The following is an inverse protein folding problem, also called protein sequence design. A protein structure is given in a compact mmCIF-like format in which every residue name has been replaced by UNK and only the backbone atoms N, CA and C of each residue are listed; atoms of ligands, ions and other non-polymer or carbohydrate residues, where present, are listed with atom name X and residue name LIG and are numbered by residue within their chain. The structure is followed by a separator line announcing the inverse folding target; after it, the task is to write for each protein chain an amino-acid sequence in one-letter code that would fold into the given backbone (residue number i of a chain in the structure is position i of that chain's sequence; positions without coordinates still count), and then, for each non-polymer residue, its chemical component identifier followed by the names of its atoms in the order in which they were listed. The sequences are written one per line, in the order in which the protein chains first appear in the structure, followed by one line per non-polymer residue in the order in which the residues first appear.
data_IF_851704035128
#
_entry.id   IF_851704035128
#
_cell.length_a   1.000
_cell.length_b   1.000
_cell.length_c   1.000
_cell.angle_alpha   90.00
_cell.angle_beta   90.00
_cell.angle_gamma   90.00
#
_symmetry.space_group_name_H-M   'P 1'
#
loop_
_entity.id
_entity.type
_entity.pdbx_description
1 polymer ?
#
# COMPACT_ATOMS: atom_id res chain seq x y z
N UNK A 1 -21.86 -52.93 16.57
CA UNK A 1 -22.03 -54.00 15.44
C UNK A 1 -23.03 -52.89 14.58
N UNK A 2 -22.42 -53.84 13.48
CA UNK A 2 -22.94 -53.18 11.83
C UNK A 2 -22.45 -51.46 11.24
N UNK A 3 -21.68 -51.67 10.41
CA UNK A 3 -21.57 -51.92 9.07
C UNK A 3 -22.18 -50.90 7.87
N UNK A 4 -21.61 -50.89 6.95
CA UNK A 4 -22.26 -50.59 5.45
C UNK A 4 -21.49 -48.93 5.22
N UNK A 5 -21.43 -48.13 3.77
CA UNK A 5 -20.63 -49.36 2.91
C UNK A 5 -20.53 -47.98 2.06
N UNK A 6 -19.58 -47.77 1.03
CA UNK A 6 -19.02 -47.59 -0.41
C UNK A 6 -20.05 -46.32 -1.25
N UNK A 7 -19.32 -45.52 -1.61
CA UNK A 7 -18.87 -45.46 -3.35
C UNK A 7 -17.68 -44.80 -3.97
N UNK A 8 -17.26 -45.54 -5.02
CA UNK A 8 -16.05 -44.77 -5.64
C UNK A 8 -17.21 -44.04 -6.84
N UNK A 9 -16.24 -43.33 -7.36
CA UNK A 9 -16.28 -42.73 -8.64
C UNK A 9 -15.07 -42.91 -9.63
N UNK A 10 -14.74 -44.16 -10.00
CA UNK A 10 -13.99 -43.90 -11.50
C UNK A 10 -14.47 -43.54 -12.97
N UNK A 11 -13.91 -42.22 -13.14
CA UNK A 11 -14.33 -41.80 -14.47
C UNK A 11 -13.41 -41.58 -16.05
N UNK A 12 -13.39 -42.83 -16.58
CA UNK A 12 -12.46 -42.96 -17.61
C UNK A 12 -12.54 -41.49 -18.76
N UNK A 13 -11.42 -41.07 -19.46
CA UNK A 13 -11.32 -40.62 -20.52
C UNK A 13 -10.65 -41.49 -21.51
N UNK A 14 -11.03 -41.84 -22.57
CA UNK A 14 -11.23 -42.71 -24.29
C UNK A 14 -10.53 -41.48 -25.18
N UNK A 15 -9.25 -41.73 -25.99
CA UNK A 15 -8.66 -41.94 -27.07
C UNK A 15 -9.35 -41.23 -27.93
N UNK A 16 -9.11 -40.05 -28.77
CA UNK A 16 -9.02 -39.74 -30.52
C UNK A 16 -8.28 -39.86 -30.70
N UNK A 17 -6.86 -40.07 -31.22
CA UNK A 17 -6.54 -40.83 -33.01
C UNK A 17 -7.00 -39.49 -33.57
N UNK A 18 -6.00 -38.83 -34.79
CA UNK A 18 -6.53 -38.12 -36.00
C UNK A 18 -5.08 -37.97 -36.29
N UNK A 19 -4.36 -38.58 -37.42
CA UNK A 19 -3.31 -38.12 -38.16
C UNK A 19 -3.47 -37.29 -39.26
N UNK A 20 -2.74 -35.80 -39.22
CA UNK A 20 -3.04 -34.61 -40.68
C UNK A 20 -1.61 -34.22 -40.90
N UNK A 21 -1.40 -35.09 -42.22
CA UNK A 21 0.44 -34.88 -42.31
C UNK A 21 -0.01 -33.33 -43.14
N UNK A 22 1.09 -32.38 -42.53
CA UNK A 22 1.39 -31.56 -44.43
C UNK A 22 2.45 -30.27 -43.92
N UNK A 23 2.87 -30.85 -45.08
CA UNK A 23 4.30 -30.34 -45.77
C UNK A 23 4.54 -28.72 -45.73
N UNK A 24 5.30 -28.24 -45.49
CA UNK A 24 5.67 -26.86 -45.01
C UNK A 24 7.20 -26.61 -45.56
N UNK A 25 7.07 -25.85 -46.65
CA UNK A 25 8.49 -25.25 -47.28
C UNK A 25 9.26 -24.68 -46.95
N UNK A 26 10.46 -25.64 -46.40
CA UNK A 26 11.60 -24.23 -46.56
C UNK A 26 11.84 -22.92 -47.31
N UNK A 27 11.21 -21.77 -46.16
CA UNK A 27 11.75 -20.48 -46.05
C UNK A 27 12.90 -20.17 -45.28
N UNK A 28 13.77 -19.77 -46.18
CA UNK A 28 14.80 -19.08 -45.55
C UNK A 28 14.64 -17.57 -45.32
N UNK A 29 14.62 -17.41 -44.17
CA UNK A 29 14.87 -15.77 -43.97
C UNK A 29 15.59 -15.37 -43.41
N UNK A 30 16.20 -14.56 -44.43
CA UNK A 30 17.42 -14.01 -43.95
C UNK A 30 16.99 -13.16 -42.51
N UNK A 31 17.49 -13.62 -41.35
CA UNK A 31 18.23 -13.07 -40.06
C UNK A 31 18.32 -10.95 -40.62
N UNK A 32 17.22 -10.04 -39.81
CA UNK A 32 17.69 -8.53 -39.74
C UNK A 32 18.90 -8.88 -38.92
N UNK A 33 19.55 -8.24 -38.76
CA UNK A 33 21.04 -8.18 -37.55
C UNK A 33 19.85 -7.03 -36.39
N UNK A 34 19.78 -7.39 -35.38
CA UNK A 34 19.40 -6.63 -34.54
C UNK A 34 20.18 -5.89 -33.57
N UNK A 35 20.18 -4.71 -34.70
CA UNK A 35 20.95 -3.80 -33.91
C UNK A 35 20.98 -3.62 -32.29
N UNK A 36 22.19 -3.66 -31.69
CA UNK A 36 21.54 -3.13 -29.96
C UNK A 36 21.06 -2.01 -29.80
N UNK A 37 19.83 -2.20 -30.01
CA UNK A 37 19.31 -0.63 -28.70
C UNK A 37 20.01 -0.58 -27.70
N UNK A 38 20.26 0.95 -27.64
CA UNK A 38 20.78 1.09 -26.44
C UNK A 38 20.03 1.35 -25.48
N UNK A 39 20.33 0.52 -24.42
CA UNK A 39 19.48 0.61 -22.97
C UNK A 39 19.50 1.98 -23.32
N UNK A 40 18.57 2.62 -23.12
CA UNK A 40 18.28 4.31 -22.86
C UNK A 40 17.58 4.26 -21.18
N UNK A 41 18.97 4.71 -20.55
CA UNK A 41 19.30 5.10 -19.57
C UNK A 41 18.40 5.89 -18.70
N UNK A 42 16.97 5.32 -18.46
CA UNK A 42 16.27 6.21 -17.81
C UNK A 42 16.79 6.71 -17.02
N UNK A 43 16.76 8.24 -16.73
CA UNK A 43 16.98 9.29 -16.08
C UNK A 43 15.65 9.15 -15.00
N UNK A 44 16.19 8.48 -13.57
CA UNK A 44 15.42 8.88 -12.67
C UNK A 44 15.12 10.49 -12.77
N UNK A 45 14.29 11.05 -12.80
CA UNK A 45 14.04 12.28 -12.61
C UNK A 45 13.44 12.43 -11.49
N UNK A 46 14.29 13.37 -10.46
CA UNK A 46 14.50 13.88 -9.18
C UNK A 46 12.98 14.70 -9.24
N UNK A 47 11.95 13.75 -8.69
CA UNK A 47 10.88 15.29 -8.17
C UNK A 47 11.30 15.90 -6.87
N UNK A 48 10.98 16.96 -7.01
CA UNK A 48 11.43 18.56 -6.20
C UNK A 48 10.74 18.67 -5.05
N UNK A 49 9.91 17.87 -4.91
CA UNK A 49 9.18 17.85 -3.66
C UNK A 49 8.86 16.94 -2.90
N UNK A 50 8.34 16.79 -1.30
CA UNK A 50 8.45 15.92 -0.64
C UNK A 50 6.69 14.80 -0.92
N UNK A 51 7.66 13.61 -1.55
CA UNK A 51 6.33 12.73 -1.22
C UNK A 51 6.77 11.20 -1.10
N UNK A 52 6.19 10.80 0.27
CA UNK A 52 6.49 9.31 0.53
C UNK A 52 5.78 8.55 1.38
N UNK A 53 5.82 7.23 1.59
CA UNK A 53 4.52 6.56 1.71
C UNK A 53 4.77 5.70 3.16
N UNK A 54 3.66 5.77 3.95
CA UNK A 54 4.08 5.24 5.70
C UNK A 54 3.19 4.97 5.95
N UNK A 55 3.54 3.52 6.57
CA UNK A 55 2.28 3.08 7.42
C UNK A 55 1.87 3.11 8.76
N UNK A 56 0.76 2.40 8.91
CA UNK A 56 -0.17 2.87 9.91
C UNK A 56 -1.58 1.87 10.22
N UNK A 57 -1.22 1.65 11.98
CA UNK A 57 -2.84 1.20 12.78
C UNK A 57 -2.96 2.05 13.17
N UNK A 58 -4.60 2.31 13.72
CA UNK A 58 -5.15 2.49 14.44
C UNK A 58 -5.96 1.81 15.14
N UNK A 59 -5.82 1.54 16.61
CA UNK A 59 -6.59 0.38 17.57
C UNK A 59 -7.02 1.16 18.63
N UNK A 60 -8.27 1.40 19.09
CA UNK A 60 -9.42 2.22 19.28
C UNK A 60 -9.61 1.01 20.64
N UNK A 61 -9.75 1.50 21.71
CA UNK A 61 -10.49 0.31 22.74
C UNK A 61 -10.65 -1.10 22.78
N UNK A 62 -9.29 -1.44 21.91
CA UNK A 62 -8.67 -2.66 21.68
C UNK A 62 -9.00 -3.52 20.64
N UNK A 63 -9.64 -2.61 19.41
CA UNK A 63 -10.15 -2.93 17.91
C UNK A 63 -9.18 -2.26 17.36
N UNK A 64 -8.88 -2.63 16.03
CA UNK A 64 -8.42 -2.15 15.08
C UNK A 64 -8.96 -1.55 13.89
N UNK A 65 -9.02 -0.47 13.72
CA UNK A 65 -10.08 0.63 12.67
C UNK A 65 -9.81 -0.13 11.41
N UNK A 66 -10.39 0.28 11.04
CA UNK A 66 -10.49 0.08 8.99
C UNK A 66 -10.73 1.02 8.67
N UNK A 67 -10.05 1.79 7.79
CA UNK A 67 -9.66 2.68 7.05
C UNK A 67 -10.00 2.65 5.53
N UNK A 68 -10.23 1.61 4.60
CA UNK A 68 -10.54 0.69 3.29
C UNK A 68 -11.65 1.62 2.74
N UNK A 69 -12.10 2.38 3.68
CA UNK A 69 -13.93 2.42 2.99
C UNK A 69 -13.13 4.30 2.17
N UNK A 70 -13.85 4.41 0.77
CA UNK A 70 -14.30 5.13 0.16
C UNK A 70 -13.89 6.77 0.65
N UNK A 71 -14.78 6.71 1.56
CA UNK A 71 -14.96 7.78 2.57
C UNK A 71 -13.21 8.10 2.74
N UNK A 72 -12.80 8.13 3.21
CA UNK A 72 -11.60 7.83 3.60
C UNK A 72 -10.26 8.22 2.39
N UNK A 73 -10.88 8.35 1.04
CA UNK A 73 -9.85 7.61 0.10
C UNK A 73 -9.75 9.16 -0.46
N UNK A 74 -8.83 10.03 -0.87
CA UNK A 74 -8.46 11.08 -2.01
C UNK A 74 -8.95 9.94 -3.39
N UNK A 75 -9.63 11.04 -4.19
CA UNK A 75 -10.36 10.64 -5.11
C UNK A 75 -9.61 10.63 -6.74
N UNK A 76 -9.13 12.26 -6.48
CA UNK A 76 -7.98 12.72 -7.15
C UNK A 76 -7.11 11.93 -8.03
N UNK A 77 -5.98 11.55 -9.15
CA UNK A 77 -5.46 10.83 -9.41
C UNK A 77 -4.08 11.75 -8.72
N UNK A 78 -3.29 11.03 -8.15
CA UNK A 78 -2.02 11.21 -7.57
C UNK A 78 -1.16 11.81 -8.82
N UNK A 79 -1.52 13.18 -9.15
CA UNK A 79 0.05 13.72 -9.77
C UNK A 79 0.75 14.35 -9.43
N UNK A 80 2.08 14.08 -9.99
CA UNK A 80 3.26 14.83 -9.35
C UNK A 80 3.67 15.50 -10.26
N UNK A 81 2.97 15.89 -11.07
CA UNK A 81 3.80 16.94 -12.41
C UNK A 81 4.06 18.54 -11.13
N UNK A 82 5.03 18.90 -11.60
CA UNK A 82 5.59 20.05 -10.88
C UNK A 82 4.56 21.41 -10.50
N UNK A 83 3.40 21.83 -10.80
CA UNK A 83 2.16 22.30 -10.90
C UNK A 83 1.66 21.96 -9.61
N UNK A 84 1.23 20.70 -9.25
CA UNK A 84 0.42 20.05 -8.01
C UNK A 84 1.25 19.59 -6.98
N UNK A 85 3.09 19.90 -7.32
CA UNK A 85 4.04 19.59 -5.75
C UNK A 85 3.19 20.99 -5.22
N UNK A 86 3.52 21.96 -5.85
CA UNK A 86 3.47 23.20 -5.24
C UNK A 86 1.44 23.95 -4.47
N UNK A 87 1.27 23.61 -5.23
CA UNK A 87 -0.11 23.37 -4.72
C UNK A 87 -0.82 22.50 -3.66
N UNK A 88 0.06 20.99 -3.00
CA UNK A 88 0.26 20.23 -2.11
C UNK A 88 0.90 21.03 -1.03
N UNK A 89 2.10 21.81 -1.12
CA UNK A 89 3.06 22.33 -0.10
C UNK A 89 1.90 23.72 0.35
N UNK A 90 1.50 24.28 -0.74
CA UNK A 90 0.78 25.37 -0.36
C UNK A 90 -0.14 25.27 0.41
N UNK A 91 -0.97 23.83 0.14
CA UNK A 91 -2.43 23.88 1.06
C UNK A 91 -2.39 23.89 2.11
N UNK A 92 -3.37 24.64 2.62
CA UNK A 92 -3.91 24.13 4.30
C UNK A 92 -4.66 23.03 4.49
N UNK A 93 -5.06 22.32 3.72
CA UNK A 93 -5.92 21.52 3.95
C UNK A 93 -5.36 20.19 4.34
N UNK A 94 -5.43 19.43 5.22
CA UNK A 94 -4.98 17.95 5.58
C UNK A 94 -5.21 16.83 4.89
N UNK A 95 -6.44 17.00 3.64
CA UNK A 95 -6.67 16.05 3.16
C UNK A 95 -5.84 16.17 1.46
N UNK A 96 -4.70 17.49 1.59
CA UNK A 96 -4.10 17.53 -0.04
C UNK A 96 -2.30 17.20 0.79
N UNK A 97 -2.30 17.09 2.30
CA UNK A 97 -1.05 17.13 2.29
C UNK A 97 -0.96 15.54 2.45
N UNK A 98 -1.73 14.81 3.29
CA UNK A 98 -1.85 13.82 4.36
C UNK A 98 -2.96 12.88 4.22
N UNK A 99 -2.93 11.66 3.33
CA UNK A 99 -4.26 11.12 3.12
C UNK A 99 -3.98 9.64 2.65
N UNK A 100 -4.60 8.52 2.34
CA UNK A 100 -4.92 7.43 1.43
C UNK A 100 -5.63 7.25 0.21
N UNK A 101 -5.37 6.58 -0.52
CA UNK A 101 -5.65 6.04 -2.23
C UNK A 101 -5.69 4.71 -2.62
N UNK A 102 -6.41 4.62 -3.68
CA UNK A 102 -6.38 3.26 -3.72
C UNK A 102 -7.20 2.07 -2.55
N UNK A 103 -8.14 2.36 -2.09
CA UNK A 103 -8.60 1.37 -0.70
C UNK A 103 -7.86 0.82 0.04
N UNK A 104 -6.79 1.48 0.26
CA UNK A 104 -5.38 1.07 1.13
C UNK A 104 -5.77 1.94 2.47
N UNK A 105 -5.88 1.12 3.27
CA UNK A 105 -6.47 1.83 4.46
C UNK A 105 -5.41 1.63 5.80
N UNK A 106 -4.31 1.47 5.08
CA UNK A 106 -3.58 1.56 6.30
C UNK A 106 -1.45 1.86 5.71
N UNK A 107 -1.98 2.47 4.69
CA UNK A 107 -0.48 3.13 4.02
C UNK A 107 -0.99 4.21 3.34
N UNK A 108 -0.23 5.94 3.98
CA UNK A 108 -0.41 7.03 4.36
C UNK A 108 0.70 7.79 3.00
N UNK A 109 0.03 8.57 2.14
CA UNK A 109 0.96 9.07 1.18
C UNK A 109 0.98 10.37 1.85
N UNK A 110 1.81 11.23 1.76
CA UNK A 110 2.71 12.21 2.67
C UNK A 110 3.23 13.17 1.51
N UNK A 111 2.84 14.36 1.10
CA UNK A 111 3.10 15.51 0.30
C UNK A 111 3.95 16.72 1.17
N UNK A 112 4.08 17.02 2.35
CA UNK A 112 4.56 17.89 2.77
C UNK A 112 5.24 17.26 4.13
N UNK A 113 6.94 17.84 4.27
CA UNK A 113 7.54 17.23 5.30
C UNK A 113 7.33 17.20 6.78
N UNK A 114 6.15 18.44 6.94
CA UNK A 114 6.08 19.04 8.09
C UNK A 114 4.71 18.51 8.66
N UNK A 115 4.12 17.35 7.97
CA UNK A 115 3.00 17.12 8.14
C UNK A 115 2.78 16.06 10.09
N UNK A 116 1.99 15.77 10.54
CA UNK A 116 1.76 15.19 12.03
C UNK A 116 0.94 13.78 11.41
N UNK A 117 0.83 13.46 12.57
CA UNK A 117 -0.06 11.72 12.80
C UNK A 117 -1.70 12.71 13.40
N UNK A 118 -1.39 13.77 13.89
CA UNK A 118 -2.62 14.79 14.00
C UNK A 118 -3.22 14.90 13.05
N UNK A 119 -2.45 15.05 12.05
CA UNK A 119 -3.30 15.79 10.29
C UNK A 119 -3.58 14.84 10.14
N UNK A 120 -3.13 13.64 9.96
CA UNK A 120 -3.72 12.46 9.52
C UNK A 120 -5.06 12.34 9.96
N UNK A 121 -4.84 11.99 11.62
CA UNK A 121 -6.61 11.99 11.86
C UNK A 121 -7.52 13.00 11.72
N UNK A 122 -7.04 14.33 11.05
CA UNK A 122 -8.04 15.46 10.64
C UNK A 122 -8.23 14.75 9.07
N UNK A 123 -7.42 14.71 8.75
CA UNK A 123 -7.63 14.23 6.81
C UNK A 123 -8.51 13.11 6.55
N UNK A 124 -8.60 12.16 8.23
CA UNK A 124 -9.36 10.63 7.83
C UNK A 124 -10.88 11.30 8.66
N UNK A 125 -10.97 12.40 9.48
CA UNK A 125 -12.10 12.32 10.04
C UNK A 125 -12.28 12.51 11.50
N UNK A 126 -11.41 11.83 11.96
CA UNK A 126 -11.74 11.22 13.31
C UNK A 126 -10.68 11.67 14.29
N UNK A 127 -11.04 13.23 14.20
CA UNK A 127 -10.27 14.37 15.13
C UNK A 127 -10.79 13.90 16.44
N UNK A 128 -12.19 13.62 17.05
CA UNK A 128 -12.41 13.07 18.34
C UNK A 128 -10.99 12.07 19.13
N UNK A 129 -10.29 11.17 18.42
CA UNK A 129 -9.16 10.20 18.57
C UNK A 129 -8.44 11.17 19.34
N UNK A 130 -7.96 12.68 19.17
CA UNK A 130 -7.15 13.13 19.71
C UNK A 130 -7.50 13.42 21.52
N UNK A 131 -8.73 13.55 21.87
CA UNK A 131 -8.79 13.46 22.89
C UNK A 131 -8.70 12.46 24.08
N UNK A 132 -8.34 11.26 23.27
CA UNK A 132 -8.40 10.12 24.05
C UNK A 132 -6.81 9.40 24.55
N UNK A 133 -6.47 8.90 25.61
CA UNK A 133 -5.11 8.62 26.18
C UNK A 133 -4.71 7.67 24.75
N UNK A 134 -3.46 8.11 24.31
CA UNK A 134 -2.77 7.49 23.07
C UNK A 134 -1.60 7.03 23.71
N UNK A 135 -1.09 5.66 23.22
CA UNK A 135 0.49 4.88 22.97
C UNK A 135 0.47 4.65 21.78
N UNK A 136 1.61 4.89 21.09
CA UNK A 136 2.18 4.10 19.62
C UNK A 136 3.28 3.73 20.01
N UNK A 137 3.70 2.54 19.13
CA UNK A 137 5.30 2.55 18.80
C UNK A 137 5.49 2.18 17.44
N UNK A 138 6.89 2.20 17.20
CA UNK A 138 7.88 2.30 15.82
C UNK A 138 7.84 1.01 15.11
N UNK A 139 8.57 0.44 14.08
CA UNK A 139 9.12 -0.54 13.61
C UNK A 139 9.85 -1.34 14.30
N UNK A 140 10.35 -0.89 15.40
CA UNK A 140 11.46 -1.42 16.19
C UNK A 140 10.76 -1.87 17.63
N UNK A 141 9.48 -1.43 17.50
CA UNK A 141 8.34 -1.19 18.86
C UNK A 141 8.67 -0.53 20.41
N UNK A 142 9.36 0.30 19.85
CA UNK A 142 9.81 1.18 20.77
C UNK A 142 8.63 2.22 20.74
N UNK A 143 8.83 2.82 21.90
CA UNK A 143 7.54 3.70 22.37
C UNK A 143 7.32 5.11 21.37
N UNK A 144 7.01 5.39 21.22
CA UNK A 144 7.29 6.78 20.39
C UNK A 144 6.46 8.03 21.34
N UNK A 145 7.07 8.76 21.85
CA UNK A 145 6.77 9.87 22.33
C UNK A 145 6.40 11.59 22.07
N UNK A 146 5.10 11.67 22.83
CA UNK A 146 4.10 12.73 22.08
C UNK A 146 3.81 12.37 20.32
N UNK A 147 3.33 11.19 20.14
CA UNK A 147 3.32 10.52 19.02
C UNK A 147 2.31 10.92 17.92
N UNK A 148 1.47 11.64 18.10
CA UNK A 148 0.44 12.36 17.47
C UNK A 148 0.96 14.12 17.21
N UNK A 149 1.79 14.47 17.67
CA UNK A 149 3.11 15.72 17.12
C UNK A 149 4.05 15.27 16.59
N UNK A 150 4.66 13.96 16.00
CA UNK A 150 5.77 13.16 15.34
C UNK A 150 5.13 13.31 13.91
N UNK A 151 6.36 13.48 12.87
CA UNK A 151 6.03 13.28 11.79
C UNK A 151 6.12 11.97 11.47
N UNK A 152 5.49 11.41 10.32
CA UNK A 152 5.59 9.98 9.79
C UNK A 152 6.76 10.14 9.35
N UNK A 153 7.27 8.19 9.08
CA UNK A 153 8.83 8.19 8.68
C UNK A 153 8.53 8.17 7.32
N UNK A 154 9.18 7.93 6.33
CA UNK A 154 9.50 7.56 5.27
C UNK A 154 9.43 5.84 5.12
N UNK A 155 8.75 5.23 4.33
CA UNK A 155 9.05 3.68 4.85
C UNK A 155 8.66 2.71 6.00
N UNK A 156 8.12 3.28 7.17
CA UNK A 156 8.37 3.40 8.16
C UNK A 156 7.00 3.19 8.65
N UNK A 157 6.64 2.47 9.82
CA UNK A 157 5.04 2.31 10.05
C UNK A 157 4.95 2.40 11.57
N UNK A 158 3.72 3.29 12.16
CA UNK A 158 3.07 2.97 13.31
C UNK A 158 2.20 2.27 13.94
N UNK A 159 2.03 2.09 15.11
CA UNK A 159 1.40 1.30 15.61
C UNK A 159 0.21 2.57 16.53
N UNK A 160 -0.83 2.96 16.66
CA UNK A 160 -1.28 3.69 17.78
C UNK A 160 -2.82 2.98 18.62
N UNK A 161 -2.95 3.15 20.13
CA UNK A 161 -3.71 3.01 20.90
C UNK A 161 -4.22 3.63 21.38
N UNK A 162 -5.45 4.01 20.99
CA UNK A 162 -6.45 5.08 21.41
C UNK A 162 -7.40 4.39 22.62
N UNK A 163 -7.68 5.40 24.00
CA UNK A 163 -8.43 4.66 24.79
C UNK A 163 -7.48 4.37 26.18
N UNK A 164 -8.31 3.96 27.03
CA UNK A 164 -7.51 3.16 28.36
C UNK A 164 -7.30 2.13 28.41
N UNK A 165 -7.89 1.25 27.55
CA UNK A 165 -6.99 -0.04 27.31
C UNK A 165 -5.65 0.13 27.01
N UNK A 166 -4.68 -0.85 27.36
CA UNK A 166 -3.47 -0.58 26.66
C UNK A 166 -2.82 -2.29 26.89
N UNK A 167 -3.40 -2.54 25.66
CA UNK A 167 -2.22 -4.00 24.71
C UNK A 167 -0.84 -3.92 25.17
N UNK A 168 -0.28 -5.24 25.70
CA UNK A 168 1.08 -5.40 25.86
C UNK A 168 1.75 -5.26 24.18
N UNK A 169 3.05 -4.47 24.19
CA UNK A 169 3.73 -4.29 23.26
C UNK A 169 3.76 -5.51 22.05
N UNK A 170 3.55 -6.54 22.69
CA UNK A 170 3.91 -7.91 21.52
C UNK A 170 2.60 -8.37 20.79
N UNK A 171 1.56 -7.45 20.99
CA UNK A 171 0.57 -7.47 20.50
C UNK A 171 0.29 -6.31 19.74
N UNK A 172 0.53 -4.92 19.64
CA UNK A 172 1.13 -3.92 18.83
C UNK A 172 1.76 -4.13 17.70
N UNK A 173 2.80 -5.29 17.83
CA UNK A 173 3.89 -5.44 17.23
C UNK A 173 3.34 -6.22 16.17
N UNK A 174 2.26 -7.22 16.22
CA UNK A 174 1.10 -7.83 14.86
C UNK A 174 0.31 -6.92 14.17
N UNK A 175 0.33 -5.20 14.22
CA UNK A 175 -0.40 -4.48 13.61
C UNK A 175 0.62 -3.91 12.63
N UNK A 176 1.75 -4.08 12.74
CA UNK A 176 2.72 -3.36 12.24
C UNK A 176 2.46 -3.78 10.78
N UNK A 177 2.85 -2.38 9.60
CA UNK A 177 2.52 -2.28 8.49
C UNK A 177 4.10 -2.97 7.59
N UNK A 178 4.24 -4.02 6.92
CA UNK A 178 5.83 -3.76 6.88
C UNK A 178 6.28 -3.23 5.51
N UNK A 179 7.26 -3.03 5.68
CA UNK A 179 8.16 -2.00 4.41
C UNK A 179 7.37 -2.46 3.06
N UNK A 180 7.43 -4.35 3.04
CA UNK A 180 7.13 -4.66 1.76
C UNK A 180 5.25 -4.45 1.77
N UNK A 181 4.92 -4.34 2.50
CA UNK A 181 3.55 -4.42 1.45
C UNK A 181 3.62 -2.42 1.33
N UNK A 182 4.20 -1.65 2.16
CA UNK A 182 4.23 -0.09 1.40
C UNK A 182 4.56 -0.12 0.27
N UNK A 183 5.63 -1.04 -0.19
CA UNK A 183 6.31 -1.03 -1.50
C UNK A 183 5.04 -2.07 -2.58
N UNK A 184 4.19 -2.75 -2.13
CA UNK A 184 3.51 -3.47 -3.03
C UNK A 184 2.24 -2.42 -3.40
N UNK A 185 2.17 -1.53 -2.02
CA UNK A 185 0.78 -0.73 -2.16
C UNK A 185 1.20 0.32 -3.51
N UNK A 186 2.80 0.66 -3.55
CA UNK A 186 3.03 2.05 -4.44
C UNK A 186 2.71 1.16 -5.32
N UNK A 187 3.37 -0.01 -5.70
CA UNK A 187 3.25 -0.49 -6.99
C UNK A 187 1.51 -0.95 -7.45
N UNK A 188 0.82 -0.82 -6.93
CA UNK A 188 -0.35 -0.86 -7.26
C UNK A 188 -0.74 0.22 -7.71
N UNK A 189 -0.44 1.50 -7.12
CA UNK A 189 -0.59 3.07 -7.56
C UNK A 189 -0.02 3.26 -9.07
N UNK A 190 -0.65 2.53 -10.06
CA UNK A 190 0.24 2.81 -11.71
C UNK A 190 0.10 3.78 -12.12
N UNK A 191 -0.40 4.87 -10.85
CA UNK A 191 -0.58 6.83 -11.59
C UNK A 191 0.23 7.07 -10.45
N UNK A 192 1.05 7.05 -9.78
CA UNK A 192 1.48 7.93 -8.75
C UNK A 192 3.50 7.62 -9.59
N UNK A 193 2.98 9.07 -10.42
CA UNK A 193 4.76 9.73 -11.02
C UNK A 193 5.67 8.30 -11.37
N UNK A 194 5.15 8.07 -12.34
CA UNK A 194 6.10 7.16 -13.48
C UNK A 194 6.50 8.46 -15.11
#
# INVERSE_FOLDING_TARGET
MKKLLFCCFLGSLSILSGCAVNSIQNQQQTSPQVEPQQTEQYAEEEHEGTHYHTGFTFIVNGEVQEYSGIEFMQLSPCSIDHDDEQAHEESTDPKDRIHLHNQIGNVVHVHVDDVTWKELLTSLGVTELVDLPVTAIDNEGNLIEDPLNQKPKEYGSAVFQFGEQTLPKEELMKHQVSKEEILDSEAKVENCGK
#
